data_IF_333021828693
#
_entry.id   IF_333021828693
#
_cell.length_a   1.000
_cell.length_b   1.000
_cell.length_c   1.000
_cell.angle_alpha   90.00
_cell.angle_beta   90.00
_cell.angle_gamma   90.00
#
_symmetry.space_group_name_H-M   'P 1'
#
loop_
_entity.id
_entity.type
_entity.pdbx_description
1 polymer ?
#
# COMPACT_ATOMS: atom_id res chain seq x y z
N UNK A 1 18.42 -18.08 -13.58
CA UNK A 1 17.61 -16.91 -14.15
C UNK A 1 16.90 -16.39 -13.83
N UNK A 2 16.41 -15.61 -12.76
CA UNK A 2 17.42 -14.33 -12.15
C UNK A 2 17.34 -14.19 -11.07
N UNK A 3 17.85 -14.20 -9.81
CA UNK A 3 17.95 -13.94 -8.16
C UNK A 3 18.70 -12.34 -8.41
N UNK A 4 17.76 -11.35 -8.75
CA UNK A 4 18.12 -10.19 -8.66
C UNK A 4 17.15 -9.14 -7.98
N UNK A 5 16.53 -9.28 -6.42
CA UNK A 5 16.00 -8.71 -5.60
C UNK A 5 16.64 -8.59 -4.51
N UNK A 6 17.60 -9.52 -3.88
CA UNK A 6 17.82 -9.49 -2.31
C UNK A 6 18.94 -8.40 -1.83
N UNK A 7 18.52 -7.26 -2.89
CA UNK A 7 19.71 -6.36 -2.23
C UNK A 7 19.46 -4.54 -1.62
N UNK A 8 17.88 -4.54 -2.24
CA UNK A 8 17.63 -3.26 -1.50
C UNK A 8 16.42 -3.48 -0.22
N UNK A 9 16.61 -4.21 0.59
CA UNK A 9 15.97 -4.66 1.67
C UNK A 9 16.17 -3.71 3.35
N UNK A 10 18.23 -3.85 3.40
CA UNK A 10 18.66 -3.25 4.11
C UNK A 10 18.51 -1.81 4.73
N UNK A 11 17.65 -1.28 4.59
CA UNK A 11 17.93 0.29 5.05
C UNK A 11 16.26 0.29 5.91
N UNK A 12 15.52 -0.29 5.79
CA UNK A 12 14.18 -0.08 6.20
C UNK A 12 13.70 -1.38 7.28
N UNK A 13 14.65 -2.31 7.53
CA UNK A 13 14.72 -3.46 8.37
C UNK A 13 13.90 -3.40 9.91
N UNK A 14 14.33 -1.63 10.38
CA UNK A 14 13.81 -1.75 11.45
C UNK A 14 12.74 -1.12 11.72
N UNK A 15 11.87 -0.42 10.63
CA UNK A 15 10.43 -0.43 10.69
C UNK A 15 9.48 -1.61 10.61
N UNK A 16 8.36 -2.11 11.77
CA UNK A 16 7.84 -3.18 11.80
C UNK A 16 7.11 -3.09 10.62
N UNK A 17 7.39 -4.41 9.57
CA UNK A 17 6.18 -4.51 8.62
C UNK A 17 4.88 -5.09 9.18
N UNK A 18 3.50 -4.29 9.05
CA UNK A 18 1.96 -4.76 9.65
C UNK A 18 1.75 -5.56 8.00
N UNK A 19 1.69 -5.01 6.49
CA UNK A 19 1.24 -6.21 5.67
C UNK A 19 2.05 -5.33 4.78
N UNK A 20 1.62 -6.63 3.21
CA UNK A 20 2.87 -6.66 2.17
C UNK A 20 1.35 -6.64 1.26
N UNK A 21 1.27 -6.50 0.42
CA UNK A 21 0.08 -6.46 -0.56
C UNK A 21 1.18 -6.88 -2.13
N UNK A 22 0.94 -7.96 -2.81
CA UNK A 22 1.75 -7.89 -3.82
C UNK A 22 0.49 -8.44 -5.07
N UNK A 23 0.81 -7.46 -6.44
CA UNK A 23 0.21 -7.96 -7.64
C UNK A 23 0.63 -9.10 -8.22
N UNK A 24 0.26 -9.97 -8.47
CA UNK A 24 1.08 -11.20 -9.56
C UNK A 24 0.82 -10.74 -11.15
N UNK A 25 1.49 -11.35 -11.87
CA UNK A 25 1.91 -11.52 -13.57
C UNK A 25 0.21 -11.37 -14.13
N UNK A 26 -1.23 -12.13 -13.30
CA UNK A 26 -2.29 -12.07 -13.91
C UNK A 26 -2.99 -11.04 -13.40
N UNK A 27 -2.40 -9.79 -12.84
CA UNK A 27 -3.16 -8.51 -12.13
C UNK A 27 -3.60 -8.71 -10.81
N UNK A 28 -3.89 -10.38 -10.33
CA UNK A 28 -4.29 -10.40 -9.17
C UNK A 28 -4.08 -10.05 -7.58
N UNK A 29 -4.28 -8.65 -6.74
CA UNK A 29 -4.11 -8.09 -5.63
C UNK A 29 -4.22 -9.12 -4.72
N UNK A 30 -3.07 -9.33 -3.61
CA UNK A 30 -2.60 -10.87 -2.76
C UNK A 30 -1.96 -10.09 -1.82
N UNK A 31 -2.83 -10.69 -0.50
CA UNK A 31 -1.78 -10.19 1.06
C UNK A 31 -0.76 -11.18 0.87
N UNK A 32 0.38 -10.68 0.89
CA UNK A 32 1.34 -11.68 0.93
C UNK A 32 2.24 -11.67 2.45
N UNK A 33 2.25 -10.61 3.53
CA UNK A 33 2.47 -10.62 4.62
C UNK A 33 1.46 -10.16 5.64
N UNK A 34 1.20 -10.50 6.45
CA UNK A 34 0.13 -9.62 7.75
C UNK A 34 -1.15 -10.04 7.36
N UNK A 35 -1.82 -8.79 7.80
CA UNK A 35 -3.12 -8.62 7.78
C UNK A 35 -3.69 -7.36 6.98
N UNK A 36 -3.96 -6.95 5.51
CA UNK A 36 -4.19 -5.83 5.48
C UNK A 36 -6.07 -5.84 5.52
N UNK A 37 -6.52 -4.97 5.95
CA UNK A 37 -7.63 -4.34 6.04
C UNK A 37 -8.48 -4.58 4.49
N UNK A 38 -9.77 -5.60 4.96
CA UNK A 38 -10.30 -5.98 3.55
C UNK A 38 -10.85 -4.85 2.76
N UNK A 39 -11.15 -3.97 3.18
CA UNK A 39 -11.98 -2.46 3.02
C UNK A 39 -10.66 -1.36 1.80
N UNK A 40 -9.35 -1.68 2.36
CA UNK A 40 -8.42 -1.33 1.51
C UNK A 40 -7.63 -2.35 0.67
N UNK A 41 -7.89 -3.71 1.07
CA UNK A 41 -7.43 -4.68 -0.07
C UNK A 41 -8.43 -4.36 -1.61
N UNK A 42 -9.75 -4.18 -1.28
CA UNK A 42 -10.84 -3.82 -2.22
C UNK A 42 -10.74 -2.75 -3.16
N UNK A 43 -10.20 -1.45 -2.05
CA UNK A 43 -9.96 -0.50 -3.07
C UNK A 43 -8.52 -0.71 -4.03
N UNK A 44 -7.70 -1.06 -3.57
CA UNK A 44 -6.91 -1.91 -4.23
C UNK A 44 -6.66 -2.58 -5.55
N UNK A 45 -7.74 -3.57 -5.55
CA UNK A 45 -8.37 -4.42 -6.74
C UNK A 45 -8.99 -3.45 -7.83
N UNK A 46 -9.61 -2.53 -7.01
CA UNK A 46 -10.46 -1.36 -8.00
C UNK A 46 -9.51 -0.63 -8.45
N UNK A 47 -8.37 -0.13 -7.89
CA UNK A 47 -7.87 1.08 -8.55
C UNK A 47 -6.58 0.25 -8.88
N UNK A 48 -6.04 -1.18 -9.17
CA UNK A 48 -5.19 -1.94 -9.85
C UNK A 48 -5.85 -2.17 -11.30
N UNK A 49 -7.63 -2.67 -11.40
CA UNK A 49 -8.40 -2.76 -12.62
C UNK A 49 -8.73 -1.53 -13.28
N UNK A 50 -8.17 -0.46 -12.85
CA UNK A 50 -9.08 1.26 -13.06
C UNK A 50 -7.56 1.42 -14.21
N UNK A 51 -6.30 1.24 -13.63
CA UNK A 51 -5.18 1.83 -13.83
C UNK A 51 -4.40 0.86 -14.76
N UNK A 52 -4.90 -0.86 -14.82
CA UNK A 52 -3.87 -1.86 -15.75
C UNK A 52 -2.57 -1.51 -14.87
N UNK A 53 -2.80 -1.55 -13.74
CA UNK A 53 -1.66 -1.99 -12.97
C UNK A 53 -1.09 -4.05 -12.88
N UNK A 54 -0.74 -4.35 -13.83
CA UNK A 54 -0.68 -5.59 -14.16
C UNK A 54 0.40 -6.37 -12.67
N UNK A 55 1.31 -5.00 -12.25
CA UNK A 55 2.37 -5.73 -11.51
C UNK A 55 2.73 -5.11 -10.51
N UNK A 56 3.49 -5.11 -9.27
CA UNK A 56 4.10 -4.38 -8.42
C UNK A 56 3.33 -4.75 -6.64
N UNK A 57 4.26 -3.91 -6.26
CA UNK A 57 4.23 -4.27 -4.71
C UNK A 57 3.43 -3.01 -3.90
N UNK A 58 3.00 -3.18 -2.64
CA UNK A 58 2.51 -2.17 -1.84
C UNK A 58 2.87 -2.98 -0.31
N UNK A 59 3.74 -1.74 0.26
CA UNK A 59 4.18 -2.48 1.61
C UNK A 59 3.86 -1.52 2.80
N UNK A 60 3.08 -1.64 3.88
CA UNK A 60 3.16 -0.72 5.18
C UNK A 60 3.98 -1.45 6.33
N UNK A 61 4.69 -0.03 6.55
CA UNK A 61 5.85 -0.41 7.75
C UNK A 61 5.62 0.94 8.62
N UNK A 62 5.79 0.36 9.77
CA UNK A 62 5.63 1.72 11.03
C UNK A 62 4.55 1.12 11.86
N UNK A 63 4.50 2.22 12.59
CA UNK A 63 3.06 1.80 13.94
C UNK A 63 2.30 2.74 14.30
N UNK A 64 1.12 3.07 13.54
CA UNK A 64 0.51 3.87 14.55
C UNK A 64 0.41 5.40 13.55
N UNK A 65 0.71 6.26 13.95
CA UNK A 65 0.53 7.70 13.24
C UNK A 65 2.07 7.80 12.10
N UNK A 66 2.55 6.95 12.65
CA UNK A 66 4.10 6.99 12.11
C UNK A 66 4.25 5.72 10.50
N UNK A 67 3.31 5.06 10.50
CA UNK A 67 3.05 4.14 9.23
C UNK A 67 3.02 4.96 8.22
N UNK A 68 3.31 4.62 7.37
CA UNK A 68 4.01 5.25 5.91
C UNK A 68 3.67 3.65 4.45
N UNK A 69 2.94 4.07 3.53
CA UNK A 69 3.32 3.19 2.41
C UNK A 69 4.31 3.42 1.44
N UNK A 70 5.10 2.60 1.15
CA UNK A 70 6.14 2.03 0.25
C UNK A 70 5.53 1.22 -0.72
N UNK A 71 6.01 1.71 -2.11
CA UNK A 71 5.81 1.06 -3.36
C UNK A 71 6.69 0.62 -4.47
N UNK A 72 6.28 -0.47 -4.83
CA UNK A 72 7.60 -1.11 -6.05
C UNK A 72 8.00 0.37 -6.64
N UNK A 73 9.47 -0.30 -7.41
CA UNK A 73 9.51 1.08 -8.68
C UNK A 73 8.66 0.89 -10.05
N UNK A 74 8.15 -0.27 -9.70
CA UNK A 74 7.56 -1.75 -11.34
C UNK A 74 6.09 -0.67 -11.04
N UNK A 75 5.58 0.04 -9.93
CA UNK A 75 4.25 0.98 -9.61
C UNK A 75 3.70 2.08 -9.92
N UNK A 76 2.97 2.17 -11.29
CA UNK A 76 2.74 3.27 -11.88
C UNK A 76 2.08 4.63 -10.64
N UNK A 77 3.22 5.73 -11.08
CA UNK A 77 2.61 7.24 -10.60
C UNK A 77 1.28 7.60 -9.79
N UNK A 78 0.39 7.30 -11.17
CA UNK A 78 -1.20 7.25 -10.98
C UNK A 78 -1.81 6.50 -9.60
N UNK A 79 -1.05 5.16 -9.90
CA UNK A 79 -1.62 4.55 -9.29
C UNK A 79 -1.59 4.49 -7.62
N UNK A 80 -0.03 5.10 -7.70
CA UNK A 80 0.37 5.27 -6.17
C UNK A 80 -0.69 6.53 -5.66
N UNK A 81 -0.61 7.73 -6.66
CA UNK A 81 -1.44 8.64 -5.63
C UNK A 81 -2.78 8.20 -5.56
N UNK A 82 -3.66 7.40 -6.10
CA UNK A 82 -4.96 6.70 -5.86
C UNK A 82 -5.04 5.63 -4.71
N UNK A 83 -3.91 5.16 -4.83
CA UNK A 83 -3.95 4.35 -3.23
C UNK A 83 -3.90 5.04 -1.84
N UNK A 84 -2.53 6.14 -2.66
CA UNK A 84 -2.53 7.18 -1.05
C UNK A 84 -4.02 8.13 -0.85
N UNK A 85 -4.40 7.90 -1.71
CA UNK A 85 -6.09 8.85 -1.56
C UNK A 85 -7.20 7.59 -0.88
N UNK A 86 -7.40 6.82 -1.17
CA UNK A 86 -8.08 5.27 -0.12
C UNK A 86 -7.28 4.94 0.62
N UNK A 87 -5.93 5.49 1.36
CA UNK A 87 -5.37 4.69 2.36
C UNK A 87 -5.39 5.14 3.71
N UNK A 88 -6.64 4.47 4.68
CA UNK A 88 -5.90 5.24 5.80
C UNK A 88 -5.44 4.49 6.23
N UNK A 89 -4.95 5.21 7.11
CA UNK A 89 -3.61 4.86 8.46
C UNK A 89 -4.84 4.17 9.78
N UNK A 90 -4.14 2.25 10.03
CA UNK A 90 -4.55 1.89 11.23
C UNK A 90 -4.24 3.20 12.44
N UNK A 91 -5.73 3.47 12.98
CA UNK A 91 -5.59 4.72 13.99
C UNK A 91 -4.93 4.33 15.36
N UNK A 92 -4.04 4.58 15.41
CA UNK A 92 -3.90 5.91 16.83
C UNK A 92 -4.63 6.73 16.25
N UNK A 93 -5.54 7.86 17.25
CA UNK A 93 -6.55 8.86 16.88
C UNK A 93 -5.93 9.99 15.91
N UNK A 94 -6.85 9.86 15.10
CA UNK A 94 -6.95 10.92 13.61
C UNK A 94 -7.48 11.98 14.36
N UNK A 95 -6.77 13.14 13.94
CA UNK A 95 -7.55 14.19 14.24
C UNK A 95 -9.31 14.12 13.21
N UNK A 96 -10.53 14.53 14.12
CA UNK A 96 -11.79 14.57 13.59
C UNK A 96 -11.64 15.38 12.69
N UNK A 97 -12.15 15.24 11.21
CA UNK A 97 -12.24 15.55 10.38
C UNK A 97 -13.09 16.96 10.44
N UNK A 98 -12.81 18.08 10.57
CA UNK A 98 -13.29 19.12 10.61
C UNK A 98 -14.55 19.72 9.84
N UNK A 99 -15.63 19.83 10.47
CA UNK A 99 -16.90 20.20 9.67
C UNK A 99 -16.26 20.91 8.02
N UNK A 100 -16.86 20.40 7.24
CA UNK A 100 -17.08 20.97 6.12
C UNK A 100 -18.40 21.99 6.51
N UNK A 101 -18.11 22.77 6.58
CA UNK A 101 -19.40 23.94 6.79
C UNK A 101 -19.07 24.97 5.12
N UNK A 102 -20.21 24.28 4.58
CA UNK A 102 -20.16 25.63 3.41
C UNK A 102 -21.93 25.98 3.58
N UNK A 103 -21.63 27.64 3.59
CA UNK A 103 -22.85 28.37 3.87
C UNK A 103 -23.94 28.27 2.48
#
# INVERSE_FOLDING_TARGET
>A
MSSSDCAKNAVFDRFRLNYRLVIDDVGQVRVDVGRAPPRFLHDVVDITRLHGIDRGSIECKGAGARTRLRFSNDFPRTGRQAVRNVWQPPSGPGPSGGRRAAG
#
